data_IF_328860618149
#
_entry.id   IF_328860618149
#
_cell.length_a   1.000
_cell.length_b   1.000
_cell.length_c   1.000
_cell.angle_alpha   90.00
_cell.angle_beta   90.00
_cell.angle_gamma   90.00
#
_symmetry.space_group_name_H-M   'P 1'
#
loop_
_entity.id
_entity.type
_entity.pdbx_description
1 polymer ?
#
# COMPACT_ATOMS: atom_id res chain seq x y z
N UNK A 1 -16.36 14.90 18.39
CA UNK A 1 -15.73 16.06 17.44
C UNK A 1 -15.83 16.00 16.54
N UNK A 2 -16.18 17.26 15.96
CA UNK A 2 -16.99 18.19 14.92
C UNK A 2 -15.91 17.75 13.46
N UNK A 3 -16.63 17.27 12.32
CA UNK A 3 -15.93 17.45 10.72
C UNK A 3 -15.99 19.05 11.10
N UNK A 4 -15.29 19.24 10.56
CA UNK A 4 -14.47 21.16 9.82
C UNK A 4 -15.38 20.47 8.17
N UNK A 5 -15.84 21.23 7.91
CA UNK A 5 -16.59 21.22 6.28
C UNK A 5 -15.34 22.03 5.65
N UNK A 6 -15.27 20.79 4.77
CA UNK A 6 -13.82 21.68 3.61
C UNK A 6 -14.97 21.56 2.65
N UNK A 7 -14.89 23.54 2.41
CA UNK A 7 -15.93 23.88 0.89
C UNK A 7 -14.33 24.44 0.04
N UNK A 8 -14.30 23.80 -1.00
CA UNK A 8 -13.28 24.00 -2.34
C UNK A 8 -14.13 24.07 -3.02
N UNK A 9 -14.24 25.70 -3.42
CA UNK A 9 -14.75 26.40 -4.65
C UNK A 9 -13.65 25.97 -6.06
N UNK A 10 -14.27 24.73 -6.67
CA UNK A 10 -13.87 24.35 -8.07
C UNK A 10 -14.64 23.10 -8.34
N UNK A 11 -15.30 23.26 -9.56
CA UNK A 11 -16.59 22.27 -10.05
C UNK A 11 -17.05 20.98 -9.18
N UNK A 12 -18.36 21.14 -8.26
CA UNK A 12 -18.83 20.77 -7.46
C UNK A 12 -19.09 18.84 -7.86
N UNK A 13 -17.40 18.46 -7.00
CA UNK A 13 -17.78 16.80 -6.74
C UNK A 13 -18.23 16.86 -5.04
N UNK A 14 -19.69 16.07 -4.67
CA UNK A 14 -19.30 16.01 -3.64
C UNK A 14 -18.19 15.23 -2.96
N UNK A 15 -17.58 15.44 -2.05
CA UNK A 15 -16.54 14.61 -1.69
C UNK A 15 -17.15 13.78 -0.09
N UNK A 16 -17.99 13.45 0.09
CA UNK A 16 -18.40 13.33 1.58
C UNK A 16 -18.62 11.40 0.84
N UNK A 17 -19.06 11.34 -0.05
CA UNK A 17 -19.51 10.18 -0.78
C UNK A 17 -17.99 9.42 -1.03
N UNK A 18 -17.02 10.01 -1.40
CA UNK A 18 -15.80 9.63 -1.79
C UNK A 18 -15.12 9.25 -0.39
N UNK A 19 -15.40 9.89 0.53
CA UNK A 19 -14.48 9.88 1.64
C UNK A 19 -14.93 9.08 2.44
N UNK A 20 -16.31 8.78 2.36
CA UNK A 20 -16.59 7.78 3.69
C UNK A 20 -16.67 6.36 2.79
N UNK A 21 -16.73 6.34 1.81
CA UNK A 21 -16.00 4.62 0.68
C UNK A 21 -14.58 4.32 1.55
N UNK A 22 -13.45 5.90 1.12
CA UNK A 22 -12.40 5.54 1.15
C UNK A 22 -12.44 5.43 2.89
N UNK A 23 -12.86 5.67 3.19
CA UNK A 23 -13.02 5.22 5.47
C UNK A 23 -12.98 4.05 5.77
N UNK A 24 -13.81 3.06 4.53
CA UNK A 24 -14.11 1.75 5.05
C UNK A 24 -12.75 0.92 3.89
N UNK A 25 -11.88 1.46 3.30
CA UNK A 25 -10.99 0.52 2.63
C UNK A 25 -10.21 -0.36 3.67
N UNK A 26 -9.86 -1.69 3.45
CA UNK A 26 -9.66 -2.28 4.29
C UNK A 26 -8.03 -1.80 4.54
N UNK A 27 -7.89 -1.75 5.88
CA UNK A 27 -6.50 -1.06 6.78
C UNK A 27 -5.41 -1.86 6.84
N UNK A 28 -4.58 -1.89 5.92
CA UNK A 28 -3.02 -2.76 6.34
C UNK A 28 -2.02 -1.87 6.89
N UNK A 29 -1.89 -1.61 7.71
CA UNK A 29 -0.99 -1.28 8.79
C UNK A 29 0.60 -1.10 7.63
N UNK A 30 0.50 -0.16 6.73
CA UNK A 30 1.87 0.16 5.72
C UNK A 30 2.32 1.28 6.49
N UNK A 31 3.59 0.72 6.24
CA UNK A 31 4.18 2.34 6.62
C UNK A 31 4.31 3.54 5.75
N UNK A 32 4.39 4.68 6.46
CA UNK A 32 3.88 5.77 5.32
C UNK A 32 2.16 5.79 5.07
N UNK A 33 1.36 5.38 5.41
CA UNK A 33 0.19 5.02 5.14
C UNK A 33 -1.27 6.39 5.07
N UNK A 34 -1.44 6.61 3.46
CA UNK A 34 -2.18 7.90 3.44
C UNK A 34 -3.61 7.90 3.63
N UNK A 35 -3.68 6.97 4.58
CA UNK A 35 -5.09 6.34 4.96
C UNK A 35 -5.86 7.80 6.17
N UNK A 36 -5.14 8.45 6.34
CA UNK A 36 -5.55 9.84 7.05
C UNK A 36 -5.25 10.66 6.29
N UNK A 37 -4.83 10.76 5.68
CA UNK A 37 -4.71 11.78 4.21
C UNK A 37 -5.42 11.69 3.13
N UNK A 38 -6.03 10.90 3.25
CA UNK A 38 -7.36 11.10 2.07
C UNK A 38 -8.36 11.73 1.52
N UNK A 39 -8.66 12.46 2.64
CA UNK A 39 -9.62 13.46 2.68
C UNK A 39 -9.05 14.71 2.00
N UNK A 40 -7.47 15.17 2.89
CA UNK A 40 -7.22 15.94 1.42
C UNK A 40 -6.58 15.46 0.39
N UNK A 41 -6.18 14.72 0.33
CA UNK A 41 -5.80 14.45 -1.01
C UNK A 41 -6.99 14.45 -1.95
N UNK A 42 -8.26 13.89 -1.72
CA UNK A 42 -8.97 14.05 -2.37
C UNK A 42 -9.77 15.01 -2.86
N UNK A 43 -9.73 16.52 -1.74
CA UNK A 43 -9.73 17.17 -1.88
C UNK A 43 -8.84 18.29 -3.22
N UNK A 44 -7.71 17.31 -3.14
CA UNK A 44 -6.82 18.03 -3.48
C UNK A 44 -6.76 17.54 -5.19
N UNK A 45 -7.23 16.59 -5.31
CA UNK A 45 -7.30 15.84 -6.55
C UNK A 45 -8.73 16.11 -7.28
N UNK A 46 -9.62 16.83 -6.88
CA UNK A 46 -10.99 17.00 -7.13
C UNK A 46 -10.71 18.89 -7.70
N UNK A 47 -9.87 19.23 -6.92
CA UNK A 47 -9.59 20.67 -6.87
C UNK A 47 -8.68 21.36 -8.53
N UNK A 48 -7.65 19.54 -8.80
CA UNK A 48 -6.58 20.10 -9.81
C UNK A 48 -7.63 18.89 -11.17
N UNK A 49 -8.73 18.21 -10.99
CA UNK A 49 -9.48 17.33 -12.11
C UNK A 49 -8.74 16.82 -12.76
N UNK A 50 -9.60 16.47 -14.11
CA UNK A 50 -8.71 15.27 -15.28
C UNK A 50 -9.27 14.02 -15.25
N UNK A 51 -8.96 13.48 -15.78
CA UNK A 51 -9.75 11.87 -16.89
C UNK A 51 -8.74 10.98 -16.21
N UNK A 52 -7.39 11.00 -16.47
CA UNK A 52 -6.75 9.83 -16.25
C UNK A 52 -5.87 10.00 -15.21
N UNK A 53 -5.11 8.97 -14.57
CA UNK A 53 -4.26 9.26 -13.23
C UNK A 53 -3.32 8.14 -13.33
N UNK A 54 -2.15 8.09 -12.77
CA UNK A 54 -1.16 7.34 -12.17
C UNK A 54 -1.02 7.59 -10.96
N UNK A 55 -0.90 6.39 -10.08
CA UNK A 55 -0.64 6.26 -8.50
C UNK A 55 0.98 5.10 -8.70
N UNK A 56 2.04 5.81 -8.85
CA UNK A 56 2.99 5.52 -9.21
C UNK A 56 3.93 4.29 -8.00
N UNK A 57 3.26 4.75 -6.88
CA UNK A 57 4.02 3.96 -5.72
C UNK A 57 2.84 3.61 -4.78
N UNK A 58 1.87 3.28 -5.36
CA UNK A 58 0.65 2.52 -4.72
C UNK A 58 0.01 1.95 -3.12
N UNK A 59 1.17 1.27 -2.73
CA UNK A 59 1.52 0.84 -1.77
C UNK A 59 0.65 0.23 -0.70
N UNK A 60 -0.45 0.71 0.21
CA UNK A 60 -1.73 0.57 0.71
C UNK A 60 -2.43 -0.06 -0.51
N UNK A 61 -2.58 0.87 -1.63
CA UNK A 61 -3.82 0.93 -2.22
C UNK A 61 -4.68 1.90 -2.78
N UNK A 62 -4.62 2.76 -1.28
CA UNK A 62 -5.39 3.58 -0.29
C UNK A 62 -5.99 5.06 -1.16
N UNK A 63 -4.77 5.68 -2.19
CA UNK A 63 -4.59 6.82 -2.96
C UNK A 63 -5.20 6.37 -4.40
N UNK A 64 -4.64 5.68 -5.26
CA UNK A 64 -5.29 5.14 -6.35
C UNK A 64 -7.01 4.50 -6.03
N UNK A 65 -6.87 4.15 -4.46
CA UNK A 65 -8.73 3.66 -4.84
C UNK A 65 -9.22 5.21 -4.28
N UNK A 66 -8.41 6.09 -4.00
CA UNK A 66 -9.41 7.51 -3.71
C UNK A 66 -9.48 8.33 -5.21
N UNK A 67 -8.57 8.13 -5.88
CA UNK A 67 -8.72 8.29 -7.41
C UNK A 67 -9.69 7.77 -8.27
N UNK A 68 -9.74 6.36 -7.90
CA UNK A 68 -10.59 5.69 -8.38
C UNK A 68 -12.38 6.12 -8.22
N UNK A 69 -12.51 6.66 -7.23
CA UNK A 69 -13.81 6.82 -6.27
C UNK A 69 -14.17 8.48 -6.74
N UNK A 70 -13.09 9.36 -7.03
CA UNK A 70 -13.13 10.56 -7.54
C UNK A 70 -13.76 10.79 -9.22
N UNK A 71 -13.47 9.25 -10.14
CA UNK A 71 -13.71 8.91 -10.99
C UNK A 71 -12.85 8.95 -11.99
N UNK A 72 -11.25 8.81 -12.01
CA UNK A 72 -10.46 8.87 -12.61
C UNK A 72 -9.98 7.52 -13.49
N UNK A 73 -9.74 7.31 -14.57
CA UNK A 73 -9.28 6.30 -14.91
C UNK A 73 -7.68 6.02 -14.26
N UNK A 74 -7.59 4.89 -13.79
CA UNK A 74 -6.52 4.64 -12.82
C UNK A 74 -5.66 4.20 -13.41
N UNK A 75 -4.09 3.99 -13.29
CA UNK A 75 -3.59 2.81 -13.29
C UNK A 75 -2.66 3.18 -11.63
N UNK A 76 -2.29 1.54 -11.57
CA UNK A 76 -2.20 1.91 -9.90
C UNK A 76 -0.32 1.27 -10.42
N UNK A 77 0.38 1.65 -10.15
CA UNK A 77 2.17 0.93 -9.53
C UNK A 77 2.09 0.68 -8.58
N UNK A 78 3.06 -0.76 -8.33
CA UNK A 78 3.76 -0.39 -7.14
C UNK A 78 5.55 -1.59 -7.87
N UNK A 79 6.64 -1.03 -6.67
CA UNK A 79 7.61 -2.07 -6.85
C UNK A 79 7.53 -3.41 -6.18
N UNK A 80 6.66 -3.47 -5.59
CA UNK A 80 6.25 -4.92 -4.75
C UNK A 80 5.01 -4.99 -5.05
N UNK A 81 4.81 -6.82 -4.89
CA UNK A 81 3.86 -7.60 -5.64
C UNK A 81 2.86 -7.59 -4.72
N UNK A 82 3.40 -7.47 -3.28
CA UNK A 82 1.81 -7.51 -2.54
C UNK A 82 0.93 -6.13 -2.86
N UNK A 83 1.34 -4.67 -2.52
CA UNK A 83 1.06 -3.44 -3.33
C UNK A 83 -0.04 -3.68 -4.43
N UNK A 84 0.66 -3.84 -5.33
CA UNK A 84 -0.03 -4.44 -6.95
C UNK A 84 -0.99 -5.21 -6.93
N UNK A 85 -1.15 -6.38 -6.37
CA UNK A 85 -1.98 -7.64 -5.85
C UNK A 85 -3.23 -6.68 -5.26
N UNK A 86 -2.82 -5.95 -3.85
CA UNK A 86 -4.15 -5.24 -3.55
C UNK A 86 -5.07 -3.92 -4.60
N UNK A 87 -3.92 -3.44 -5.74
CA UNK A 87 -4.53 -2.58 -6.33
C UNK A 87 -5.01 -3.17 -7.09
N UNK A 88 -4.92 -4.50 -7.66
CA UNK A 88 -5.54 -5.11 -8.96
C UNK A 88 -6.83 -5.59 -8.28
N UNK A 89 -6.95 -6.32 -6.65
CA UNK A 89 -8.38 -6.38 -6.01
C UNK A 89 -9.55 -5.23 -6.15
N UNK A 90 -8.47 -4.29 -6.10
CA UNK A 90 -9.31 -2.79 -5.44
C UNK A 90 -9.56 -1.93 -6.86
N UNK A 91 -8.58 -1.23 -7.04
CA UNK A 91 -8.74 -0.30 -8.06
C UNK A 91 -8.80 -0.71 -9.39
N UNK A 92 -7.99 -1.99 -10.24
CA UNK A 92 -8.37 -2.67 -11.30
C UNK A 92 -9.63 -2.75 -11.60
N UNK A 93 -9.84 -3.88 -10.77
CA UNK A 93 -11.17 -5.06 -10.39
C UNK A 93 -12.55 -3.93 -10.38
N UNK A 94 -13.49 -4.13 -11.22
CA UNK A 94 -15.02 -3.25 -11.20
C UNK A 94 -16.19 -3.79 -10.43
N UNK A 95 -16.06 -5.35 -10.70
CA UNK A 95 -17.33 -5.84 -10.05
C UNK A 95 -17.18 -7.64 -9.70
N UNK A 96 -15.82 -8.16 -9.76
CA UNK A 96 -15.75 -9.36 -9.61
C UNK A 96 -15.73 -9.32 -7.60
N UNK A 97 -16.71 -10.28 -7.10
CA UNK A 97 -15.79 -10.39 -5.64
C UNK A 97 -15.92 -12.42 -5.35
N UNK A 98 -15.32 -12.22 -4.38
CA UNK A 98 -15.38 -13.73 -4.02
C UNK A 98 -16.87 -14.21 -3.53
N UNK A 99 -16.92 -15.61 -3.76
CA UNK A 99 -18.38 -15.90 -3.17
C UNK A 99 -18.05 -16.82 -2.03
N UNK A 100 -19.46 -16.69 -1.01
CA UNK A 100 -19.65 -17.53 -0.22
C UNK A 100 -18.79 -19.01 0.08
N UNK A 101 -19.12 -19.67 -0.86
CA UNK A 101 -18.45 -21.01 -1.51
C UNK A 101 -17.15 -21.05 -2.09
N UNK A 102 -16.42 -19.84 -2.90
CA UNK A 102 -15.29 -19.70 -2.73
C UNK A 102 -14.88 -19.65 -1.64
N UNK A 103 -14.60 -18.98 -0.48
CA UNK A 103 -14.50 -18.38 0.50
C UNK A 103 -13.94 -20.11 1.85
N UNK A 104 -15.26 -20.51 1.70
CA UNK A 104 -15.29 -21.97 2.57
C UNK A 104 -14.49 -22.82 2.09
N UNK A 105 -14.28 -22.70 0.34
CA UNK A 105 -13.24 -23.53 -0.22
C UNK A 105 -12.02 -23.50 -0.10
N UNK A 106 -11.99 -22.08 0.39
CA UNK A 106 -10.24 -21.36 0.52
C UNK A 106 -9.97 -22.01 2.28
N UNK A 107 -11.28 -21.79 2.89
CA UNK A 107 -11.20 -21.85 4.21
C UNK A 107 -11.40 -23.63 4.51
N UNK A 108 -11.27 -24.42 3.60
CA UNK A 108 -11.65 -25.70 3.46
C UNK A 108 -10.00 -26.57 3.58
N UNK A 109 -10.35 -27.95 3.79
CA UNK A 109 -9.27 -28.83 3.52
C UNK A 109 -8.24 -28.37 2.25
N UNK A 110 -7.29 -28.63 2.22
CA UNK A 110 -5.99 -28.18 0.92
C UNK A 110 -6.34 -29.22 -0.32
N UNK A 111 -6.36 -28.40 -1.12
CA UNK A 111 -6.48 -29.08 -2.74
C UNK A 111 -5.54 -29.60 -3.45
N UNK A 112 -4.28 -29.98 -2.30
CA UNK A 112 -2.85 -30.27 -2.76
C UNK A 112 -2.62 -30.91 -1.62
N UNK A 113 -0.96 -30.96 -2.14
CA UNK A 113 -0.38 -31.52 -0.81
C UNK A 113 1.10 -30.54 -0.72
N UNK A 114 1.22 -29.40 -0.71
CA UNK A 114 2.18 -28.55 -0.67
C UNK A 114 2.44 -27.63 1.02
N UNK A 115 3.49 -27.92 1.31
CA UNK A 115 3.96 -27.61 2.89
C UNK A 115 4.85 -26.63 2.96
N UNK A 116 5.24 -25.76 1.85
CA UNK A 116 6.09 -24.83 1.93
C UNK A 116 6.29 -23.72 2.90
N UNK A 117 5.22 -23.11 3.00
CA UNK A 117 5.44 -22.43 4.24
C UNK A 117 5.67 -23.04 5.60
N UNK A 118 4.96 -23.81 5.77
CA UNK A 118 4.64 -25.18 7.27
C UNK A 118 6.47 -25.13 7.46
N UNK A 119 6.93 -26.19 6.82
CA UNK A 119 8.36 -26.37 6.51
C UNK A 119 9.25 -25.16 6.51
N UNK A 120 9.37 -23.80 5.67
CA UNK A 120 10.13 -22.96 5.76
C UNK A 120 9.89 -21.76 7.02
N UNK A 121 9.01 -21.78 7.57
CA UNK A 121 8.50 -21.26 8.56
C UNK A 121 8.38 -21.27 9.92
N UNK A 122 9.16 -22.86 10.30
CA UNK A 122 8.72 -23.50 11.13
C UNK A 122 9.33 -23.03 12.78
N UNK A 123 8.73 -22.91 13.43
CA UNK A 123 8.88 -21.99 14.96
C UNK A 123 8.30 -20.61 14.34
N UNK A 124 8.41 -20.12 13.51
CA UNK A 124 8.16 -18.20 12.96
C UNK A 124 7.03 -17.90 12.92
N UNK A 125 6.57 -16.92 13.31
CA UNK A 125 5.06 -16.09 13.12
C UNK A 125 4.11 -16.22 13.46
N UNK A 126 4.04 -17.79 13.23
CA UNK A 126 2.23 -18.40 13.26
C UNK A 126 2.55 -19.83 13.89
N UNK A 127 1.31 -20.25 14.54
CA UNK A 127 1.13 -21.25 14.91
C UNK A 127 1.77 -22.48 14.22
N UNK A 128 1.90 -23.72 14.01
CA UNK A 128 1.51 -24.59 13.05
C UNK A 128 0.07 -24.62 12.26
N UNK A 129 -0.96 -24.87 12.56
CA UNK A 129 -1.88 -24.59 12.12
C UNK A 129 -2.49 -23.51 11.36
N UNK A 130 -1.53 -22.14 11.58
CA UNK A 130 -1.95 -21.37 10.92
C UNK A 130 -1.37 -21.39 9.72
N UNK A 131 0.30 -21.88 9.60
CA UNK A 131 1.08 -21.98 8.46
C UNK A 131 0.64 -22.87 7.60
N UNK A 132 -0.07 -24.51 8.32
CA UNK A 132 -0.76 -25.14 7.48
C UNK A 132 -1.92 -25.09 6.97
N UNK A 133 -2.56 -23.74 7.51
CA UNK A 133 -3.88 -22.81 6.81
C UNK A 133 -3.58 -21.95 5.74
N UNK A 134 -1.70 -21.65 5.76
CA UNK A 134 -1.58 -20.77 4.82
C UNK A 134 -1.33 -21.42 3.52
N UNK A 135 -0.41 -22.50 3.72
CA UNK A 135 -0.60 -23.67 2.03
C UNK A 135 -1.84 -24.01 1.65
N UNK A 136 -2.38 -24.35 2.29
CA UNK A 136 -4.47 -25.08 2.48
C UNK A 136 -4.54 -23.98 1.92
N UNK A 137 -4.37 -22.73 1.93
CA UNK A 137 -5.41 -21.36 1.53
C UNK A 137 -5.25 -20.94 0.27
N UNK A 138 -3.38 -20.97 -0.18
CA UNK A 138 -2.50 -20.90 -1.20
C UNK A 138 -3.29 -22.44 -2.25
N UNK A 139 -3.14 -23.53 -1.85
CA UNK A 139 -3.10 -24.31 -2.80
C UNK A 139 -4.67 -24.37 -3.90
N UNK A 140 -5.72 -23.30 -3.00
CA UNK A 140 -7.14 -23.29 -3.75
C UNK A 140 -7.18 -21.89 -4.36
N UNK A 141 -6.38 -20.72 -3.94
CA UNK A 141 -5.69 -19.31 -4.47
C UNK A 141 -5.12 -19.65 -5.86
N UNK A 142 -4.03 -20.51 -5.84
CA UNK A 142 -3.60 -20.95 -7.53
C UNK A 142 -4.26 -21.34 -8.37
N UNK A 143 -5.84 -21.75 -8.17
CA UNK A 143 -6.41 -22.44 -9.25
C UNK A 143 -7.47 -21.14 -9.42
N UNK A 144 -7.21 -19.76 -8.46
CA UNK A 144 -8.29 -18.61 -9.06
C UNK A 144 -7.23 -17.67 -10.05
N UNK A 145 -7.85 -17.33 -11.06
CA UNK A 145 -7.42 -16.42 -11.76
C UNK A 145 -7.97 -14.52 -11.80
N UNK A 146 -7.44 -13.51 -12.05
CA UNK A 146 -8.36 -12.41 -12.64
C UNK A 146 -8.12 -11.93 -11.32
N UNK A 147 -9.44 -11.19 -10.95
CA UNK A 147 -9.70 -9.88 -9.85
C UNK A 147 -9.96 -11.11 -8.44
N UNK A 148 -10.67 -12.08 -8.50
CA UNK A 148 -10.63 -12.98 -7.90
C UNK A 148 -9.45 -13.41 -7.21
N UNK A 149 -8.77 -13.91 -7.91
CA UNK A 149 -7.58 -14.40 -6.73
C UNK A 149 -6.37 -13.26 -6.45
N UNK A 150 -6.20 -11.87 -6.94
CA UNK A 150 -6.15 -11.04 -6.17
C UNK A 150 -6.83 -10.96 -5.01
N UNK A 151 -8.24 -11.04 -5.04
CA UNK A 151 -8.92 -10.40 -3.53
C UNK A 151 -8.49 -11.30 -3.02
N UNK A 152 -8.30 -13.01 -3.12
CA UNK A 152 -7.84 -13.79 -1.94
C UNK A 152 -6.61 -13.97 -1.45
N UNK A 153 -5.51 -13.46 -2.20
CA UNK A 153 -4.26 -12.96 -2.06
C UNK A 153 -4.54 -12.12 -1.07
N UNK A 154 -5.05 -10.74 -1.24
CA UNK A 154 -5.00 -9.51 -0.26
C UNK A 154 -5.34 -9.66 0.68
N UNK A 155 -7.14 -10.53 0.70
CA UNK A 155 -7.14 -11.47 1.96
C UNK A 155 -6.40 -11.87 3.05
N UNK A 156 -5.72 -12.48 2.32
CA UNK A 156 -4.49 -13.93 3.27
C UNK A 156 -3.65 -12.70 3.77
N UNK A 157 -3.15 -11.93 3.18
CA UNK A 157 -1.98 -10.83 2.85
C UNK A 157 -2.58 -10.34 4.54
N UNK A 158 -3.66 -9.41 4.26
CA UNK A 158 -4.23 -8.72 5.42
C UNK A 158 -4.74 -9.48 6.54
N UNK A 159 -4.99 -10.93 6.66
CA UNK A 159 -5.10 -11.76 7.71
C UNK A 159 -4.00 -11.89 8.06
N UNK A 160 -2.66 -12.19 7.45
CA UNK A 160 -1.39 -12.34 8.08
C UNK A 160 -1.00 -11.17 8.80
N UNK A 161 -1.25 -9.77 8.16
CA UNK A 161 -0.78 -8.62 8.42
C UNK A 161 -1.61 -8.11 10.28
N UNK A 162 -2.69 -8.60 9.95
CA UNK A 162 -3.36 -8.02 11.95
C UNK A 162 -2.55 -9.34 12.42
N UNK A 163 -2.37 -10.16 12.24
CA UNK A 163 -2.19 -11.60 13.36
C UNK A 163 -0.97 -11.52 14.03
N UNK A 164 -0.03 -10.72 13.16
CA UNK A 164 1.16 -10.67 13.52
C UNK A 164 1.23 -9.27 14.04
N UNK A 165 2.00 -9.16 15.42
CA UNK A 165 2.43 -7.86 16.44
C UNK A 165 2.61 -6.63 15.35
N UNK A 166 2.01 -5.60 15.43
CA UNK A 166 2.61 -4.34 14.40
C UNK A 166 2.41 -4.99 12.99
N UNK A 167 2.28 -5.55 12.77
CA UNK A 167 2.13 -6.17 11.34
C UNK A 167 3.16 -6.39 10.29
N UNK A 168 4.49 -6.26 10.90
CA UNK A 168 6.02 -6.42 10.11
C UNK A 168 6.62 -6.87 10.61
N UNK A 169 7.31 -8.20 9.95
CA UNK A 169 8.14 -9.39 10.08
C UNK A 169 9.48 -9.32 10.18
N UNK A 170 10.05 -8.04 10.83
CA UNK A 170 11.10 -7.99 11.41
C UNK A 170 11.26 -8.77 12.68
N UNK A 171 10.67 -9.09 13.58
CA UNK A 171 10.25 -9.80 14.64
C UNK A 171 9.72 -10.99 14.68
N UNK A 172 10.23 -11.88 16.15
CA UNK A 172 9.57 -13.39 15.83
C UNK A 172 9.27 -13.01 17.50
N UNK A 173 8.54 -14.07 17.80
CA UNK A 173 7.41 -14.12 19.29
C UNK A 173 6.69 -13.05 20.00
N UNK A 174 6.32 -13.15 20.71
CA UNK A 174 4.94 -12.90 21.36
C UNK A 174 5.17 -11.03 22.48
N UNK A 175 7.08 -10.80 22.04
CA UNK A 175 7.41 -9.74 22.42
C UNK A 175 6.33 -8.55 22.43
N UNK A 176 5.51 -8.06 21.18
CA UNK A 176 4.34 -6.77 21.05
C UNK A 176 3.35 -7.43 20.98
N UNK A 177 2.68 -8.73 21.72
CA UNK A 177 1.46 -9.11 22.05
C UNK A 177 0.98 -8.09 22.94
N UNK A 178 0.10 -7.00 22.50
CA UNK A 178 -0.90 -6.11 22.80
C UNK A 178 -2.61 -6.79 23.04
N UNK A 179 -2.78 -8.01 22.95
CA UNK A 179 -3.96 -8.49 23.85
C UNK A 179 -5.09 -8.76 22.77
N UNK A 180 -5.00 -8.06 21.98
CA UNK A 180 -6.05 -7.46 20.66
C UNK A 180 -6.91 -8.66 19.71
N UNK A 181 -7.52 -8.41 19.42
CA UNK A 181 -8.87 -9.53 19.18
C UNK A 181 -7.87 -9.94 17.83
N UNK A 182 -7.48 -9.66 17.37
CA UNK A 182 -6.72 -9.91 15.87
C UNK A 182 -5.67 -10.87 16.31
N UNK A 183 -4.66 -10.70 17.49
CA UNK A 183 -3.62 -11.64 17.65
C UNK A 183 -4.17 -13.17 18.01
N UNK A 184 -5.51 -13.28 18.56
CA UNK A 184 -6.10 -14.65 19.39
C UNK A 184 -7.44 -15.25 18.14
N UNK A 185 -7.45 -14.48 17.03
CA UNK A 185 -8.30 -15.06 15.61
C UNK A 185 -7.28 -16.07 15.48
N UNK A 186 -7.86 -17.03 14.67
CA UNK A 186 -7.36 -18.11 13.44
C UNK A 186 -7.17 -17.47 12.42
N UNK A 187 -6.00 -17.87 11.53
CA UNK A 187 -5.79 -16.92 9.80
C UNK A 187 -6.73 -17.60 9.69
N UNK A 188 -7.82 -18.79 9.25
CA UNK A 188 -8.67 -18.95 8.59
C UNK A 188 -10.16 -17.86 9.00
N UNK A 189 -10.65 -17.52 10.05
CA UNK A 189 -11.51 -16.47 10.61
C UNK A 189 -11.12 -15.30 9.87
N UNK A 190 -9.82 -14.53 10.26
CA UNK A 190 -9.14 -13.66 9.33
C UNK A 190 -9.58 -13.26 8.24
N UNK A 191 -8.96 -14.77 7.51
CA UNK A 191 -9.33 -14.54 5.79
C UNK A 191 -11.18 -14.50 5.85
N UNK A 192 -11.84 -15.27 6.40
CA UNK A 192 -13.21 -14.96 6.03
C UNK A 192 -13.92 -13.45 6.71
N UNK A 193 -13.29 -12.70 7.74
CA UNK A 193 -13.68 -11.40 7.95
C UNK A 193 -12.89 -10.61 6.48
N UNK A 194 -11.12 -10.61 6.16
CA UNK A 194 -10.84 -10.02 5.33
C UNK A 194 -11.28 -10.27 3.74
N UNK A 195 -11.85 -11.40 3.21
CA UNK A 195 -12.37 -11.56 2.37
C UNK A 195 -13.49 -10.50 2.35
N UNK A 196 -14.43 -10.66 3.32
CA UNK A 196 -15.30 -9.77 3.32
C UNK A 196 -15.18 -8.06 3.14
N UNK A 197 -14.73 -7.58 3.33
CA UNK A 197 -13.89 -6.39 3.42
C UNK A 197 -13.04 -5.95 2.53
N UNK A 198 -12.67 -7.14 1.72
CA UNK A 198 -12.11 -6.61 0.35
C UNK A 198 -13.47 -6.57 -0.87
N UNK A 199 -14.60 -7.44 -0.66
CA UNK A 199 -15.36 -7.54 -1.37
C UNK A 199 -16.25 -6.52 -1.35
N UNK A 200 -16.14 -5.53 -0.14
CA UNK A 200 -17.22 -4.48 -0.26
C UNK A 200 -16.71 -3.34 -0.55
N UNK A 201 -14.98 -3.47 -0.98
CA UNK A 201 -14.45 -2.24 -1.38
C UNK A 201 -14.68 -2.16 -3.01
N UNK A 202 -14.88 -3.75 -3.66
CA UNK A 202 -14.90 -3.91 -4.86
C UNK A 202 -16.05 -2.69 -5.07
N UNK A 203 -16.08 -1.86 -6.58
CA UNK A 203 -17.08 -1.22 -6.99
C UNK A 203 -16.42 -0.68 -8.34
N UNK A 204 -17.76 -0.38 -9.35
CA UNK A 204 -17.64 -0.08 -11.08
C UNK A 204 -17.42 1.67 -10.43
N UNK A 205 -16.21 1.82 -11.33
CA UNK A 205 -16.35 3.35 -11.06
C UNK A 205 -16.67 3.88 -12.64
N UNK A 206 -17.14 2.99 -13.38
CA UNK A 206 -17.30 3.33 -14.94
C UNK A 206 -15.97 3.73 -15.54
N UNK A 207 -14.83 3.13 -15.16
CA UNK A 207 -13.70 4.04 -15.43
C UNK A 207 -12.55 2.52 -15.83
N UNK A 208 -12.22 1.94 -16.92
CA UNK A 208 -11.12 1.06 -17.06
C UNK A 208 -9.84 1.60 -16.56
N UNK A 209 -9.88 0.81 -15.07
CA UNK A 209 -8.71 1.00 -14.43
C UNK A 209 -7.52 -0.17 -14.85
N UNK A 210 -6.27 0.58 -14.26
CA UNK A 210 -5.15 -1.15 -14.22
C UNK A 210 -3.97 -0.80 -13.63
N UNK A 211 -3.41 -2.38 -12.79
CA UNK A 211 -2.89 -2.26 -11.73
C UNK A 211 -1.50 -3.46 -12.58
N UNK A 212 -0.27 -2.35 -12.14
CA UNK A 212 0.81 -2.47 -12.36
C UNK A 212 1.93 -3.31 -11.50
N UNK A 213 3.16 -3.81 -11.81
CA UNK A 213 3.99 -4.28 -10.53
C UNK A 213 5.24 -4.16 -11.13
N UNK A 214 6.17 -2.95 -10.88
CA UNK A 214 7.69 -2.47 -11.55
C UNK A 214 7.87 -1.57 -10.66
N UNK A 215 8.97 -0.93 -10.97
CA UNK A 215 9.79 -0.24 -10.97
C UNK A 215 9.46 0.93 -11.73
N UNK A 216 8.93 2.35 -11.38
CA UNK A 216 8.73 3.23 -11.88
C UNK A 216 9.46 3.58 -13.00
N UNK A 217 10.75 3.67 -13.12
CA UNK A 217 11.50 4.35 -14.38
C UNK A 217 11.04 2.96 -15.49
N UNK A 218 10.83 2.13 -15.04
CA UNK A 218 10.46 0.88 -16.16
C UNK A 218 9.12 1.28 -16.70
N UNK A 219 8.20 1.91 -16.25
CA UNK A 219 6.84 2.31 -16.72
C UNK A 219 6.88 3.04 -18.00
N UNK A 220 6.21 2.48 -18.76
CA UNK A 220 5.56 3.42 -20.16
C UNK A 220 5.36 4.51 -20.23
N UNK A 221 5.92 5.35 -21.30
CA UNK A 221 5.16 6.30 -21.09
C UNK A 221 4.20 6.93 -21.64
N UNK A 222 3.49 6.89 -20.80
CA UNK A 222 1.36 7.05 -21.22
C UNK A 222 1.38 8.46 -20.68
N UNK A 223 0.41 9.01 -21.12
CA UNK A 223 -0.14 10.54 -21.09
C UNK A 223 -0.97 10.07 -19.47
N UNK A 224 -0.75 11.30 -18.96
CA UNK A 224 -1.80 10.85 -17.43
C UNK A 224 -2.07 12.50 -17.42
N UNK A 225 -2.80 13.01 -17.23
CA UNK A 225 -3.81 14.18 -16.63
C UNK A 225 -3.12 14.51 -14.86
N UNK A 226 -2.79 13.64 -14.04
CA UNK A 226 -2.44 13.37 -12.90
C UNK A 226 -1.24 12.44 -12.67
N UNK A 227 -0.48 12.54 -12.19
CA UNK A 227 0.92 11.57 -11.85
C UNK A 227 1.06 12.00 -10.03
N UNK A 228 0.60 10.71 -8.93
CA UNK A 228 0.49 10.98 -7.76
C UNK A 228 1.69 9.85 -7.30
N UNK A 229 2.69 10.55 -6.62
CA UNK A 229 4.02 10.54 -6.36
C UNK A 229 3.49 9.97 -4.65
N UNK A 230 4.40 8.81 -3.87
CA UNK A 230 4.74 8.62 -2.34
C UNK A 230 5.94 7.61 -2.02
N UNK A 231 7.19 8.11 -3.22
CA UNK A 231 8.44 7.39 -3.00
C UNK A 231 8.80 6.34 -1.80
N UNK A 232 9.52 5.44 -1.79
CA UNK A 232 9.96 5.51 0.03
C UNK A 232 10.93 6.45 0.32
N UNK A 233 10.77 7.03 1.00
CA UNK A 233 11.74 7.88 1.61
C UNK A 233 12.99 7.13 2.53
N UNK A 234 13.97 8.30 2.68
CA UNK A 234 15.18 8.06 3.47
C UNK A 234 14.64 8.86 4.77
N UNK A 235 15.26 8.60 5.80
CA UNK A 235 15.02 9.01 6.74
C UNK A 235 16.19 8.98 7.58
N UNK A 236 16.73 10.72 8.39
CA UNK A 236 18.09 11.00 8.56
C UNK A 236 18.80 9.70 9.67
N UNK A 237 18.40 9.17 10.35
CA UNK A 237 18.95 7.95 10.68
C UNK A 237 18.45 6.92 11.40
N UNK A 238 17.43 6.10 10.24
CA UNK A 238 16.69 4.72 10.08
C UNK A 238 16.86 4.07 8.84
N UNK A 239 16.69 3.50 8.87
CA UNK A 239 16.37 1.99 7.56
C UNK A 239 14.91 1.75 7.69
N UNK A 240 14.48 2.64 6.50
CA UNK A 240 13.03 2.83 5.71
C UNK A 240 12.65 1.53 4.61
N UNK A 241 13.55 0.71 4.94
CA UNK A 241 13.50 -0.73 4.02
C UNK A 241 12.23 -1.48 4.06
N UNK A 242 10.68 -1.02 2.90
CA UNK A 242 9.95 -1.87 2.75
C UNK A 242 10.20 -3.29 2.84
N UNK A 243 10.68 -3.95 1.93
CA UNK A 243 11.48 -5.55 1.90
C UNK A 243 11.59 -6.06 3.38
N UNK A 244 12.42 -5.48 3.77
CA UNK A 244 12.93 -5.95 5.21
C UNK A 244 11.34 -5.65 6.32
N UNK A 245 10.70 -5.57 6.00
CA UNK A 245 9.55 -5.07 7.28
C UNK A 245 8.11 -6.00 6.41
N UNK A 246 7.94 -6.36 5.17
CA UNK A 246 7.10 -6.60 4.88
C UNK A 246 7.45 -7.59 3.85
N UNK A 247 8.87 -8.50 4.03
CA UNK A 247 8.99 -9.56 3.39
C UNK A 247 8.13 -10.91 3.53
N UNK A 248 7.46 -11.21 4.31
CA UNK A 248 6.49 -12.30 4.37
C UNK A 248 5.06 -11.99 3.90
N UNK A 249 4.70 -10.50 3.74
CA UNK A 249 3.79 -10.38 3.05
C UNK A 249 3.93 -10.22 1.47
N UNK A 250 5.08 -9.78 0.80
CA UNK A 250 5.70 -9.77 -0.41
C UNK A 250 6.09 -11.49 -1.00
N UNK A 251 6.40 -12.36 0.09
CA UNK A 251 6.20 -13.59 -0.26
C UNK A 251 4.89 -14.41 -0.34
N UNK A 252 4.11 -13.99 1.37
CA UNK A 252 3.02 -14.57 0.79
C UNK A 252 1.97 -14.10 -0.48
N UNK A 253 2.08 -12.77 -0.79
CA UNK A 253 1.41 -12.41 -2.07
C UNK A 253 1.91 -13.47 -3.66
N UNK A 254 3.31 -14.03 -3.40
CA UNK A 254 3.71 -14.94 -5.05
C UNK A 254 3.65 -16.87 -4.38
N UNK A 255 3.30 -17.15 -3.09
CA UNK A 255 3.84 -18.11 -2.24
C UNK A 255 5.44 -18.36 -2.52
N UNK A 256 6.31 -17.48 -2.21
CA UNK A 256 7.76 -17.01 -2.73
C UNK A 256 8.28 -17.40 -4.03
N UNK A 257 7.44 -17.79 -4.82
CA UNK A 257 7.98 -18.25 -6.54
C UNK A 257 8.55 -16.87 -6.68
N UNK A 258 9.89 -16.92 -7.30
CA UNK A 258 11.02 -16.45 -7.90
C UNK A 258 11.23 -15.36 -6.93
N UNK A 259 11.02 -15.76 -6.01
CA UNK A 259 12.21 -14.76 -4.51
C UNK A 259 12.97 -15.35 -3.92
N UNK A 260 13.96 -15.30 -3.25
CA UNK A 260 15.21 -15.82 -2.54
C UNK A 260 15.16 -15.74 -1.63
N UNK A 261 14.91 -16.27 -0.47
CA UNK A 261 15.04 -16.29 1.13
C UNK A 261 16.45 -16.39 1.33
N UNK A 262 16.51 -15.46 2.38
CA UNK A 262 18.23 -15.83 3.15
C UNK A 262 18.45 -16.33 4.27
N UNK A 263 18.34 -16.93 4.14
CA UNK A 263 18.45 -19.11 5.14
C UNK A 263 18.65 -18.66 6.21
N UNK A 264 20.16 -17.64 6.16
CA UNK A 264 21.06 -17.26 7.16
C UNK A 264 20.61 -16.21 7.81
N UNK A 265 19.23 -15.98 7.88
CA UNK A 265 18.45 -14.92 8.62
C UNK A 265 17.44 -14.94 9.86
N UNK A 266 17.39 -15.26 10.96
CA UNK A 266 16.78 -15.67 12.40
C UNK A 266 14.94 -15.06 11.80
N UNK A 267 14.53 -14.72 10.59
CA UNK A 267 12.92 -14.48 9.68
C UNK A 267 13.00 -14.62 8.43
N UNK A 268 14.10 -15.41 8.13
CA UNK A 268 14.22 -15.79 6.83
C UNK A 268 13.59 -14.78 5.70
N UNK A 269 14.32 -13.14 6.08
CA UNK A 269 13.63 -12.78 5.40
C UNK A 269 14.58 -12.66 3.55
N UNK A 270 13.40 -12.01 2.50
CA UNK A 270 13.86 -12.00 0.93
C UNK A 270 15.17 -10.94 0.89
N UNK A 271 15.72 -11.25 0.12
CA UNK A 271 16.47 -10.24 -0.39
C UNK A 271 15.91 -9.08 -0.69
N UNK A 272 17.02 -8.04 -0.52
CA UNK A 272 16.84 -6.80 -0.67
C UNK A 272 16.78 -6.33 -1.99
N UNK A 273 15.64 -6.29 -2.36
CA UNK A 273 15.72 -5.31 -4.19
C UNK A 273 16.54 -3.61 -4.01
N UNK A 274 16.80 -3.38 -4.85
CA UNK A 274 17.63 -1.92 -4.98
C UNK A 274 16.47 -0.98 -5.47
N UNK A 275 16.39 0.05 -4.43
CA UNK A 275 15.98 1.29 -5.31
C UNK A 275 16.75 2.50 -4.73
N UNK A 276 16.72 3.46 -5.54
CA UNK A 276 17.74 4.91 -5.30
C UNK A 276 17.19 5.86 -4.75
N UNK A 277 15.44 5.25 -4.39
CA UNK A 277 15.10 6.62 -2.76
C UNK A 277 15.32 6.25 -2.01
N UNK A 278 15.37 4.95 -1.69
CA UNK A 278 15.87 4.67 0.01
C UNK A 278 16.84 5.10 0.60
N UNK A 279 17.93 6.04 -0.06
CA UNK A 279 19.45 6.38 -0.02
C UNK A 279 19.67 7.78 -0.03
N UNK A 280 19.98 8.49 0.92
CA UNK A 280 20.29 10.21 1.22
C UNK A 280 21.16 10.34 0.03
N UNK A 281 22.12 9.81 -0.80
CA UNK A 281 22.88 9.88 -1.52
C UNK A 281 22.57 9.86 -2.99
N UNK A 282 21.32 9.17 -2.84
CA UNK A 282 20.82 8.84 -4.39
C UNK A 282 19.15 9.71 -4.63
N UNK A 283 18.53 9.84 -3.17
CA UNK A 283 17.20 10.11 -3.63
C UNK A 283 16.95 11.62 -4.70
N UNK A 284 17.37 12.65 -3.95
CA UNK A 284 17.04 13.66 -4.60
C UNK A 284 17.30 13.18 -6.38
N UNK A 285 18.57 13.00 -7.02
CA UNK A 285 18.56 11.89 -8.36
C UNK A 285 17.36 11.40 -8.73
N UNK A 286 16.79 10.48 -7.96
CA UNK A 286 15.69 9.48 -8.51
C UNK A 286 14.75 10.57 -8.29
N UNK A 287 14.36 11.17 -7.47
CA UNK A 287 13.20 12.40 -7.46
C UNK A 287 13.24 13.24 -8.73
N UNK A 288 14.28 14.10 -9.06
CA UNK A 288 14.66 14.68 -10.59
C UNK A 288 13.72 13.97 -12.00
N UNK A 289 14.68 12.32 -12.10
CA UNK A 289 14.35 11.80 -12.80
C UNK A 289 13.22 11.34 -12.89
N UNK A 290 12.41 11.19 -11.79
CA UNK A 290 10.96 11.09 -11.84
C UNK A 290 10.64 12.06 -12.25
N UNK A 291 10.75 13.15 -11.48
CA UNK A 291 10.03 14.68 -12.27
C UNK A 291 9.81 14.52 -14.20
N UNK A 292 11.10 14.49 -13.78
CA UNK A 292 11.66 14.51 -15.47
C UNK A 292 10.61 13.63 -16.61
N UNK A 293 10.19 12.35 -16.42
CA UNK A 293 10.30 11.00 -17.02
C UNK A 293 8.82 11.99 -17.08
N UNK A 294 7.76 12.19 -16.02
CA UNK A 294 6.32 12.72 -15.71
C UNK A 294 5.95 14.56 -15.82
N UNK A 295 6.88 15.15 -16.69
CA UNK A 295 7.01 16.67 -17.04
C UNK A 295 5.51 16.59 -17.30
N UNK A 296 4.74 16.23 -18.44
CA UNK A 296 4.17 16.69 -19.35
C UNK A 296 2.45 16.12 -18.23
N UNK A 297 2.57 15.67 -17.15
CA UNK A 297 1.19 15.78 -16.07
C UNK A 297 1.67 16.68 -14.96
N UNK A 298 0.19 16.60 -14.42
CA UNK A 298 0.67 17.28 -13.21
C UNK A 298 0.82 16.53 -11.97
N UNK A 299 2.14 17.25 -11.53
CA UNK A 299 2.66 15.92 -10.46
C UNK A 299 1.46 16.41 -8.99
N UNK A 300 1.54 15.43 -8.45
CA UNK A 300 1.30 15.34 -6.60
C UNK A 300 1.92 14.80 -6.23
N UNK A 301 3.23 14.77 -4.90
CA UNK A 301 4.03 14.79 -4.53
C UNK A 301 3.72 14.98 -3.13
N UNK A 302 3.53 14.03 -2.09
CA UNK A 302 3.37 13.57 -0.75
C UNK A 302 4.79 13.32 -0.37
N UNK A 303 5.19 13.64 0.95
CA UNK A 303 6.53 13.46 1.39
C UNK A 303 6.76 14.09 3.11
N UNK A 304 7.20 13.25 3.47
CA UNK A 304 7.78 13.32 4.80
C UNK A 304 8.34 14.44 5.61
N UNK A 305 8.06 15.23 6.29
CA UNK A 305 9.33 16.02 7.08
C UNK A 305 9.97 15.58 7.43
N UNK A 306 10.12 14.14 8.19
CA UNK A 306 11.55 13.73 8.73
C UNK A 306 12.03 12.73 7.93
N UNK A 307 12.50 13.51 6.74
CA UNK A 307 12.61 12.56 5.34
C UNK A 307 14.04 13.29 4.84
N UNK A 308 15.12 13.07 4.02
CA UNK A 308 15.72 13.79 2.73
C UNK A 308 15.78 13.21 1.89
N UNK A 309 15.72 14.08 0.27
CA UNK A 309 15.84 15.25 0.67
C UNK A 309 15.06 16.43 1.44
N UNK A 310 15.22 17.54 1.59
CA UNK A 310 14.02 18.67 2.47
C UNK A 310 13.04 19.02 1.55
N UNK A 311 11.86 19.40 2.06
CA UNK A 311 11.14 20.32 0.99
C UNK A 311 11.48 21.68 0.17
N UNK A 312 12.54 22.52 0.48
CA UNK A 312 12.97 23.17 -0.71
C UNK A 312 13.57 22.58 -1.38
N UNK A 313 14.37 21.36 -1.09
CA UNK A 313 15.26 20.96 -2.14
C UNK A 313 14.29 20.29 -3.48
N UNK A 314 13.07 19.65 -2.75
CA UNK A 314 12.31 18.89 -3.67
C UNK A 314 11.47 19.85 -4.65
N UNK A 315 10.78 21.17 -4.09
CA UNK A 315 10.06 21.98 -4.36
C UNK A 315 11.17 22.85 -5.71
N UNK A 316 12.48 22.98 -5.91
CA UNK A 316 13.25 23.41 -6.05
C UNK A 316 14.20 22.29 -7.41
N UNK A 317 13.67 21.41 -7.50
CA UNK A 317 13.25 20.16 -8.61
C UNK A 317 12.55 20.24 -9.13
N UNK A 318 11.40 20.40 -8.66
CA UNK A 318 10.13 20.32 -9.54
C UNK A 318 10.40 21.72 -10.05
N UNK A 319 10.60 22.53 -9.71
CA UNK A 319 10.89 23.71 -10.67
C UNK A 319 11.54 23.78 -11.99
N UNK A 320 12.39 22.88 -11.75
CA UNK A 320 13.64 22.51 -13.12
C UNK A 320 12.11 21.62 -14.85
N UNK A 321 11.10 21.15 -13.86
CA UNK A 321 9.90 20.83 -15.01
C UNK A 321 9.00 21.63 -14.55
N UNK A 322 8.49 22.52 -13.81
CA UNK A 322 7.39 22.92 -13.82
C UNK A 322 7.36 24.00 -13.87
N UNK A 323 6.14 25.08 -14.41
CA UNK A 323 6.05 26.79 -14.08
C UNK A 323 5.51 26.97 -12.38
N UNK A 324 4.41 25.77 -12.12
CA UNK A 324 3.96 26.69 -11.24
C UNK A 324 4.09 25.30 -10.12
N UNK A 325 4.58 25.60 -8.43
CA UNK A 325 4.99 24.75 -7.65
C UNK A 325 4.19 25.52 -6.41
N UNK A 326 3.00 24.63 -6.12
CA UNK A 326 2.76 24.83 -4.70
C UNK A 326 3.15 23.85 -3.62
N UNK A 327 3.41 24.52 -2.24
CA UNK A 327 3.56 23.30 -1.20
C UNK A 327 2.37 23.68 0.14
N UNK A 328 1.87 22.47 0.39
CA UNK A 328 0.62 22.19 0.93
C UNK A 328 1.56 21.53 2.37
N UNK A 329 0.90 22.12 3.63
CA UNK A 329 1.48 21.57 4.76
C UNK A 329 0.16 21.01 5.68
N UNK A 330 0.60 19.29 5.89
CA UNK A 330 -0.39 18.47 6.49
C UNK A 330 -0.37 18.43 7.78
N UNK A 331 -0.76 18.60 9.31
CA UNK A 331 -0.30 18.25 10.16
C UNK A 331 -0.90 16.81 10.57
N UNK A 332 0.45 16.18 10.85
CA UNK A 332 0.03 14.46 10.63
C UNK A 332 0.70 14.04 12.11
N UNK A 333 -0.16 13.37 12.99
CA UNK A 333 0.49 12.61 14.12
C UNK A 333 0.49 11.48 13.37
N UNK A 334 2.31 11.13 13.72
CA UNK A 334 2.63 9.56 13.47
C UNK A 334 2.48 9.16 15.24
N UNK A 335 1.80 8.35 15.55
CA UNK A 335 1.42 7.49 16.41
C UNK A 335 2.24 6.54 16.40
N UNK A 336 3.73 5.92 16.50
CA UNK A 336 4.84 5.17 16.44
C UNK A 336 5.73 5.41 17.52
N UNK A 337 5.76 5.11 18.79
CA UNK A 337 6.73 5.08 19.59
C UNK A 337 6.04 4.95 21.39
N UNK A 338 6.74 3.68 21.45
CA UNK A 338 6.31 3.51 23.34
C UNK A 338 7.03 4.04 24.12
N UNK A 339 7.53 4.99 23.66
CA UNK A 339 9.26 5.65 25.05
C UNK A 339 8.14 6.83 25.27
N UNK A 340 8.17 7.01 26.66
CA UNK A 340 7.63 7.72 27.35
C UNK A 340 8.24 9.26 27.09
N UNK A 341 9.58 9.15 26.74
CA UNK A 341 10.70 10.20 26.98
C UNK A 341 11.16 10.99 25.09
N UNK A 342 10.13 9.91 24.68
CA UNK A 342 10.61 10.34 23.17
C UNK A 342 9.67 11.98 22.96
N UNK A 343 10.52 12.85 22.90
CA UNK A 343 9.93 14.14 22.15
C UNK A 343 9.00 13.98 21.06
N UNK A 344 7.98 14.19 21.40
CA UNK A 344 6.83 13.96 19.82
C UNK A 344 7.27 15.02 18.77
N UNK A 345 8.26 14.56 18.26
CA UNK A 345 8.44 15.41 16.84
C UNK A 345 7.19 15.56 16.17
N UNK A 346 6.41 16.56 16.12
CA UNK A 346 5.54 16.75 15.01
C UNK A 346 5.92 16.43 13.25
N UNK A 347 6.00 15.68 13.06
CA UNK A 347 6.38 14.70 11.55
C UNK A 347 5.16 15.36 10.85
N UNK A 348 5.03 17.07 10.52
CA UNK A 348 4.08 17.08 9.44
C UNK A 348 3.96 16.38 8.01
N UNK A 349 2.99 15.81 7.15
CA UNK A 349 3.35 15.55 5.75
C UNK A 349 3.12 17.09 4.55
N UNK A 350 4.33 16.79 3.57
CA UNK A 350 4.65 17.64 2.61
C UNK A 350 3.44 17.24 1.47
N UNK A 351 2.67 17.93 0.78
CA UNK A 351 2.10 17.99 -0.03
C UNK A 351 2.74 18.87 -1.39
N UNK A 352 3.02 18.67 -2.40
CA UNK A 352 3.65 19.44 -3.77
C UNK A 352 2.30 19.25 -4.55
N UNK A 353 2.14 20.15 -5.23
CA UNK A 353 1.24 20.15 -6.38
C UNK A 353 2.17 20.69 -7.55
N UNK A 354 2.38 20.35 -8.83
CA UNK A 354 3.30 20.96 -9.75
C UNK A 354 2.64 20.97 -10.77
N UNK A 355 2.17 21.62 -11.65
CA UNK A 355 1.34 21.84 -12.70
C UNK A 355 2.46 22.39 -14.07
#
# INVERSE_FOLDING_TARGET
MTAGAVHGAGHGVDLLPVVARVAAFPRLRYMGSKHRLAPHLAAVFAEIGGRTALDAFSGSGVVAYTLKALGYQVTANDFLCFPGVIARATVANQSETLTPEEIDRICGPPADDRDFIRRTFDGLYFTDHDREFLDSAWSHIDRLHGAKRALAISALVLAAARKQPRGVFTVTGARYDDGRRDLRLSLRDHFRERAAEYNAAVFDSGRRCRSLTGDVFDLAAEPYDLVYLDPPYAPPRDDNCYIKRYHFLEGLATYWRGQKIMEGTRTKKLEKRYTPFSYPRTAADALRRTFEKFRDSTIVLSYSSNAVPDAETIAALLRQVKSDVEVRTIDHRYSFGTHANAARRKVCEYLFIAR
#
